data_IF_315276780626
#
_entry.id   IF_315276780626
#
_cell.length_a   1.000
_cell.length_b   1.000
_cell.length_c   1.000
_cell.angle_alpha   90.00
_cell.angle_beta   90.00
_cell.angle_gamma   90.00
#
_symmetry.space_group_name_H-M   'P 1'
#
loop_
_entity.id
_entity.type
_entity.pdbx_description
1 polymer ?
#
# COMPACT_ATOMS: atom_id res chain seq x y z
N UNK A 1 -20.05 23.47 -13.79
CA UNK A 1 -20.89 22.93 -12.21
C UNK A 1 -20.25 21.47 -11.63
N UNK A 2 -19.37 21.42 -10.83
CA UNK A 2 -19.27 20.47 -10.48
C UNK A 2 -20.10 19.50 -9.60
N UNK A 3 -20.75 18.53 -10.03
CA UNK A 3 -21.51 17.71 -9.90
C UNK A 3 -21.24 17.24 -8.36
N UNK A 4 -21.59 17.23 -7.28
CA UNK A 4 -21.74 16.65 -5.75
C UNK A 4 -21.33 15.15 -5.34
N UNK A 5 -20.29 14.51 -5.60
CA UNK A 5 -20.06 13.00 -5.71
C UNK A 5 -20.05 12.73 -4.37
N UNK A 6 -20.67 11.70 -3.94
CA UNK A 6 -21.15 11.12 -2.52
C UNK A 6 -21.03 9.68 -2.42
N UNK A 7 -20.78 9.12 -1.35
CA UNK A 7 -20.53 7.55 -1.18
C UNK A 7 -21.21 6.71 -1.96
N UNK A 8 -20.61 5.45 -1.92
CA UNK A 8 -21.12 4.88 -3.16
C UNK A 8 -22.15 4.72 -4.30
N UNK A 9 -21.72 6.26 -4.73
CA UNK A 9 -22.25 6.80 -6.40
C UNK A 9 -21.18 5.93 -6.82
N UNK A 10 -21.67 5.10 -7.87
CA UNK A 10 -20.86 4.35 -9.41
C UNK A 10 -20.50 5.56 -10.17
N UNK A 11 -19.38 5.28 -10.72
CA UNK A 11 -18.69 6.40 -11.44
C UNK A 11 -17.32 5.65 -12.49
N UNK A 12 -17.09 6.22 -13.25
CA UNK A 12 -15.88 6.16 -14.06
C UNK A 12 -14.42 7.03 -13.66
N UNK A 13 -13.10 6.05 -13.32
CA UNK A 13 -12.32 6.64 -13.29
C UNK A 13 -10.81 6.25 -13.95
N UNK A 14 -10.27 7.18 -14.75
CA UNK A 14 -9.24 7.04 -15.58
C UNK A 14 -8.03 6.70 -14.88
N UNK A 15 -7.30 6.16 -15.04
CA UNK A 15 -5.51 6.21 -13.98
C UNK A 15 -4.88 5.93 -15.02
N UNK A 16 -3.90 6.97 -15.89
CA UNK A 16 -2.83 7.04 -16.36
C UNK A 16 -3.33 6.73 -17.65
N UNK A 17 -2.43 5.81 -17.96
CA UNK A 17 -2.72 4.89 -19.68
C UNK A 17 -3.72 4.09 -19.42
N UNK A 18 -4.55 3.26 -18.55
CA UNK A 18 -5.43 2.49 -18.30
C UNK A 18 -6.93 2.92 -18.70
N UNK A 19 -7.53 2.14 -19.83
CA UNK A 19 -8.96 2.63 -19.86
C UNK A 19 -9.78 3.03 -18.46
N UNK A 20 -10.93 4.15 -18.71
CA UNK A 20 -11.43 4.51 -17.98
C UNK A 20 -12.50 3.01 -17.24
N UNK A 21 -12.06 2.62 -15.66
CA UNK A 21 -12.59 2.04 -14.91
C UNK A 21 -13.44 2.10 -14.05
N UNK A 22 -14.67 1.20 -14.54
CA UNK A 22 -15.97 0.97 -13.16
C UNK A 22 -15.46 0.86 -11.28
N UNK A 23 -15.61 2.25 -10.92
CA UNK A 23 -15.22 2.12 -9.65
C UNK A 23 -16.32 3.03 -8.35
N UNK A 24 -16.57 2.60 -7.39
CA UNK A 24 -17.39 2.98 -6.70
C UNK A 24 -16.60 3.96 -5.50
N UNK A 25 -17.48 5.77 -5.20
CA UNK A 25 -16.94 6.19 -3.99
C UNK A 25 -17.01 5.71 -2.89
N UNK A 26 -15.46 5.38 -2.09
CA UNK A 26 -15.69 4.82 -0.93
C UNK A 26 -15.75 5.30 -0.02
N UNK A 27 -16.22 5.85 1.72
CA UNK A 27 -16.00 6.32 2.58
C UNK A 27 -14.45 6.38 3.37
N UNK A 28 -14.08 7.62 3.37
CA UNK A 28 -12.86 7.72 3.80
C UNK A 28 -12.87 6.95 5.34
N UNK A 29 -13.52 7.07 6.22
CA UNK A 29 -12.96 6.19 7.64
C UNK A 29 -12.86 4.75 7.69
N UNK A 30 -13.85 4.34 6.72
CA UNK A 30 -13.45 2.81 6.32
C UNK A 30 -12.36 2.49 5.58
N UNK A 31 -11.80 3.43 5.11
CA UNK A 31 -10.62 3.63 4.15
C UNK A 31 -9.27 2.47 5.17
N UNK A 32 -8.26 1.34 4.14
CA UNK A 32 -7.18 0.93 5.39
C UNK A 32 -6.37 1.88 6.12
N UNK A 33 -5.63 1.52 6.57
CA UNK A 33 -4.64 2.68 7.36
C UNK A 33 -3.67 3.38 6.36
N UNK A 34 -2.96 1.76 5.51
CA UNK A 34 -1.83 2.85 4.36
C UNK A 34 -2.45 3.59 3.08
N UNK A 35 -4.05 2.72 2.97
CA UNK A 35 -4.75 3.80 1.89
C UNK A 35 -5.43 5.16 2.77
N UNK A 36 -5.90 5.63 3.83
CA UNK A 36 -5.77 6.69 4.05
C UNK A 36 -4.87 7.73 4.71
N UNK A 37 -3.61 6.97 4.92
CA UNK A 37 -2.32 7.70 4.94
C UNK A 37 -2.12 9.04 3.81
N UNK A 38 -2.39 7.88 2.64
CA UNK A 38 -2.03 8.43 1.55
C UNK A 38 -3.14 9.79 0.68
N UNK A 39 -3.96 9.85 1.74
CA UNK A 39 -5.13 10.82 0.99
C UNK A 39 -4.71 12.17 0.37
N UNK A 40 -4.72 12.61 -0.53
CA UNK A 40 -4.59 13.97 -1.06
C UNK A 40 -5.87 14.71 -0.63
N UNK A 41 -5.80 15.99 -0.36
CA UNK A 41 -6.39 16.99 -0.31
C UNK A 41 -7.54 17.35 -1.42
N UNK A 42 -8.91 17.34 -1.51
CA UNK A 42 -9.99 17.76 -2.26
C UNK A 42 -9.60 16.70 -3.16
N UNK A 43 -9.10 15.04 -2.97
CA UNK A 43 -9.55 14.07 -3.14
C UNK A 43 -10.06 12.67 -2.81
N UNK A 44 -11.56 12.14 -3.47
CA UNK A 44 -11.98 11.26 -2.82
C UNK A 44 -11.64 9.65 -3.16
N UNK A 45 -12.07 8.61 -2.45
CA UNK A 45 -11.40 7.61 -2.56
C UNK A 45 -12.07 6.47 -3.63
N UNK A 46 -12.00 6.28 -4.37
CA UNK A 46 -12.81 4.64 -5.52
C UNK A 46 -12.08 3.99 -5.11
N UNK A 47 -13.12 2.86 -5.00
CA UNK A 47 -12.76 1.28 -5.33
C UNK A 47 -13.12 0.76 -6.47
N UNK A 48 -11.99 0.50 -7.18
CA UNK A 48 -12.64 -0.27 -8.53
C UNK A 48 -13.21 -1.64 -8.07
N UNK A 49 -14.05 -1.74 -9.39
CA UNK A 49 -14.83 -3.29 -9.61
C UNK A 49 -13.39 -4.48 -10.19
N UNK A 50 -13.38 -5.42 -9.59
CA UNK A 50 -12.84 -6.15 -10.37
C UNK A 50 -11.40 -6.16 -9.71
N UNK A 51 -11.21 -5.18 -8.79
CA UNK A 51 -9.78 -5.23 -8.39
C UNK A 51 -9.75 -4.55 -6.84
N UNK A 52 -8.71 -5.24 -5.91
CA UNK A 52 -8.39 -4.95 -4.76
C UNK A 52 -8.02 -3.72 -4.19
N UNK A 53 -7.72 -2.62 -5.54
CA UNK A 53 -7.13 -1.02 -5.09
C UNK A 53 -7.94 -0.33 -5.06
N UNK A 54 -7.74 0.74 -4.42
CA UNK A 54 -7.94 2.18 -4.07
C UNK A 54 -7.12 3.04 -4.56
N UNK A 55 -7.76 3.99 -4.93
CA UNK A 55 -7.17 5.37 -5.77
C UNK A 55 -8.18 6.61 -5.33
N UNK A 56 -6.93 7.44 -5.40
CA UNK A 56 -7.30 8.96 -4.89
C UNK A 56 -7.29 9.76 -6.28
N UNK A 57 -8.74 10.06 -6.46
CA UNK A 57 -8.92 10.88 -7.16
C UNK A 57 -9.55 12.28 -7.30
N UNK A 58 -9.44 13.63 -8.15
CA UNK A 58 -10.62 14.62 -7.84
C UNK A 58 -11.93 14.30 -8.31
N UNK A 59 -12.86 14.74 -7.49
CA UNK A 59 -14.27 14.71 -8.06
C UNK A 59 -14.44 15.18 -9.52
N UNK A 60 -14.19 16.22 -10.23
CA UNK A 60 -14.28 16.80 -11.06
C UNK A 60 -13.47 16.04 -12.61
N UNK A 61 -12.57 14.85 -11.95
CA UNK A 61 -12.07 13.38 -13.26
C UNK A 61 -13.17 12.37 -13.06
N UNK A 62 -13.88 12.45 -12.34
CA UNK A 62 -14.43 11.46 -12.16
C UNK A 62 -15.94 11.51 -12.93
N UNK A 63 -16.16 10.63 -13.70
CA UNK A 63 -17.53 10.94 -14.48
C UNK A 63 -19.05 9.68 -13.65
N UNK A 64 -20.01 9.80 -14.01
CA UNK A 64 -20.67 8.98 -13.61
C UNK A 64 -20.94 7.85 -14.29
N UNK A 65 -21.47 7.19 -14.07
CA UNK A 65 -21.64 5.54 -14.56
C UNK A 65 -22.70 5.35 -14.51
N UNK A 66 -23.73 5.55 -15.57
CA UNK A 66 -24.71 5.71 -15.92
C UNK A 66 -25.48 3.74 -16.15
N UNK A 67 -26.67 2.98 -16.04
CA UNK A 67 -26.48 1.75 -16.17
C UNK A 67 -26.58 1.36 -17.73
N UNK A 68 -27.21 2.41 -18.59
CA UNK A 68 -27.00 2.12 -19.86
C UNK A 68 -25.46 2.64 -20.60
N UNK A 69 -25.04 2.91 -20.03
CA UNK A 69 -23.41 3.17 -20.56
C UNK A 69 -22.53 2.01 -19.87
N UNK A 70 -22.98 1.05 -19.00
CA UNK A 70 -22.66 0.19 -18.86
C UNK A 70 -23.07 -1.13 -19.53
N UNK A 71 -24.61 -0.83 -20.06
CA UNK A 71 -25.14 -2.20 -20.84
C UNK A 71 -24.18 -2.05 -22.35
N UNK A 72 -24.31 -0.96 -22.60
CA UNK A 72 -23.42 -0.44 -24.12
C UNK A 72 -22.18 -0.98 -24.34
N UNK A 73 -21.27 -0.54 -23.04
CA UNK A 73 -19.76 -1.47 -22.89
C UNK A 73 -19.93 -2.63 -22.88
N UNK A 74 -20.72 -3.38 -22.14
CA UNK A 74 -20.45 -5.12 -22.12
C UNK A 74 -21.10 -5.47 -23.42
N UNK A 75 -22.11 -5.24 -24.33
CA UNK A 75 -22.84 -5.17 -25.36
C UNK A 75 -21.28 -5.53 -26.28
N UNK A 76 -20.78 -3.99 -26.21
CA UNK A 76 -19.52 -3.92 -27.73
C UNK A 76 -18.35 -4.41 -27.59
N UNK A 77 -17.84 -5.19 -26.17
CA UNK A 77 -16.86 -5.21 -25.75
C UNK A 77 -16.51 -7.12 -25.56
N UNK A 78 -17.90 -7.23 -25.01
CA UNK A 78 -18.14 -9.37 -24.38
C UNK A 78 -16.92 -9.57 -25.43
N UNK A 79 -17.18 -9.94 -26.89
CA UNK A 79 -16.21 -10.98 -27.14
C UNK A 79 -14.69 -10.30 -27.74
N UNK A 80 -14.67 -9.17 -26.88
CA UNK A 80 -12.88 -8.90 -26.82
C UNK A 80 -12.46 -9.69 -26.02
N UNK A 81 -11.35 -10.23 -26.13
CA UNK A 81 -10.70 -10.94 -25.09
C UNK A 81 -9.23 -10.50 -24.30
N UNK A 82 -9.04 -9.56 -25.09
CA UNK A 82 -8.06 -8.55 -24.49
C UNK A 82 -8.46 -7.34 -23.54
N UNK A 83 -9.60 -6.86 -23.39
CA UNK A 83 -10.37 -6.62 -22.27
C UNK A 83 -11.20 -7.41 -21.51
N UNK A 84 -11.23 -8.27 -21.24
CA UNK A 84 -12.17 -9.31 -20.34
C UNK A 84 -12.16 -9.44 -19.17
N UNK A 85 -11.27 -8.90 -17.84
CA UNK A 85 -11.07 -8.29 -16.99
C UNK A 85 -11.49 -6.71 -16.59
N UNK A 86 -11.27 -5.88 -17.70
CA UNK A 86 -12.37 -4.96 -17.90
C UNK A 86 -14.39 -5.09 -17.88
N UNK A 87 -13.95 -5.91 -18.95
CA UNK A 87 -15.89 -6.38 -19.07
C UNK A 87 -15.93 -6.99 -17.54
N UNK A 88 -16.07 -7.78 -17.05
CA UNK A 88 -16.07 -8.33 -15.62
C UNK A 88 -16.07 -7.41 -15.16
N UNK A 89 -15.31 -6.05 -14.80
CA UNK A 89 -15.48 -4.81 -13.84
C UNK A 89 -16.97 -4.40 -13.95
N UNK A 90 -17.11 -4.15 -15.49
CA UNK A 90 -18.16 -3.95 -15.61
C UNK A 90 -19.57 -4.68 -15.44
N UNK A 91 -19.36 -5.88 -15.62
CA UNK A 91 -20.43 -6.85 -15.21
C UNK A 91 -20.50 -6.84 -13.70
N UNK A 92 -19.82 -6.60 -12.61
CA UNK A 92 -19.72 -6.54 -11.21
C UNK A 92 -20.68 -4.98 -10.85
N UNK A 93 -20.30 -3.87 -11.92
CA UNK A 93 -20.22 -2.74 -11.53
C UNK A 93 -22.47 -2.53 -11.90
N UNK A 94 -22.76 -3.79 -12.73
CA UNK A 94 -24.06 -4.20 -13.10
C UNK A 94 -24.83 -4.58 -11.97
N UNK A 95 -24.43 -5.86 -11.28
CA UNK A 95 -24.88 -6.46 -10.15
C UNK A 95 -24.70 -5.30 -9.24
N UNK A 96 -24.50 -4.23 -9.01
CA UNK A 96 -24.05 -3.35 -7.79
C UNK A 96 -25.74 -2.56 -7.86
N UNK A 97 -25.84 -2.61 -6.78
CA UNK A 97 -27.37 -2.16 -6.19
C UNK A 97 -27.38 -1.96 -4.60
N UNK A 98 -27.22 -2.72 -3.98
CA UNK A 98 -26.74 -2.28 -2.32
C UNK A 98 -25.39 -1.92 -1.86
N UNK A 99 -25.35 -0.92 -1.71
CA UNK A 99 -23.85 -0.54 -0.89
C UNK A 99 -23.12 -1.14 0.19
N UNK A 100 -23.75 -1.43 0.77
CA UNK A 100 -23.84 -2.03 2.38
C UNK A 100 -23.12 -3.76 1.81
N UNK A 101 -24.24 -4.30 0.87
CA UNK A 101 -23.82 -5.77 0.69
C UNK A 101 -21.74 -5.68 -0.06
N UNK A 102 -22.30 -4.53 -0.90
CA UNK A 102 -20.50 -4.23 -1.32
C UNK A 102 -19.56 -3.80 -0.39
N UNK A 103 -19.85 -3.29 0.38
CA UNK A 103 -18.77 -3.03 1.64
C UNK A 103 -18.39 -4.64 2.51
N UNK A 104 -19.32 -5.02 2.54
CA UNK A 104 -19.64 -6.66 3.46
C UNK A 104 -18.63 -6.94 2.45
N UNK A 105 -18.82 -7.62 0.96
CA UNK A 105 -17.69 -8.17 0.76
C UNK A 105 -16.71 -7.79 0.25
N UNK A 106 -16.36 -6.40 0.11
CA UNK A 106 -14.92 -6.14 0.02
C UNK A 106 -14.11 -6.42 1.14
N UNK A 107 -14.78 -6.08 2.81
CA UNK A 107 -14.28 -6.03 3.82
C UNK A 107 -13.94 -7.89 4.03
N UNK A 108 -14.79 -8.79 3.35
CA UNK A 108 -14.61 -10.31 3.32
C UNK A 108 -13.54 -10.56 2.85
N UNK A 109 -13.29 -10.13 1.27
CA UNK A 109 -11.55 -9.95 0.37
C UNK A 109 -10.88 -9.60 1.21
N UNK A 110 -10.80 -8.44 2.23
CA UNK A 110 -9.79 -7.81 2.70
C UNK A 110 -9.26 -9.03 4.24
N UNK A 111 -9.92 -9.39 4.49
CA UNK A 111 -10.21 -10.13 5.65
C UNK A 111 -10.33 -9.07 6.48
N UNK A 112 -11.26 -8.00 6.78
CA UNK A 112 -11.15 -7.51 7.66
C UNK A 112 -12.41 -6.66 8.44
N UNK A 113 -13.79 -7.68 7.73
CA UNK A 113 -15.44 -8.34 8.52
C UNK A 113 -15.25 -7.70 9.91
N UNK A 114 -14.37 -7.83 10.53
CA UNK A 114 -14.64 -7.38 12.44
C UNK A 114 -14.19 -6.40 12.33
N UNK A 115 -13.16 -5.16 11.52
CA UNK A 115 -12.76 -4.01 11.53
C UNK A 115 -14.46 -2.82 11.25
N UNK A 116 -15.26 -3.80 10.19
CA UNK A 116 -16.28 -3.22 9.69
C UNK A 116 -17.76 -3.21 10.96
N UNK A 117 -17.48 -4.43 11.46
CA UNK A 117 -18.66 -4.95 12.52
C UNK A 117 -18.33 -3.99 14.15
N UNK A 118 -16.87 -4.20 14.12
CA UNK A 118 -15.87 -3.19 15.10
C UNK A 118 -16.96 -1.65 14.96
N UNK A 119 -16.62 -1.01 13.74
CA UNK A 119 -17.30 0.35 13.14
C UNK A 119 -18.64 0.52 13.49
N UNK A 120 -19.73 -0.51 13.00
CA UNK A 120 -20.95 -0.41 13.14
C UNK A 120 -21.22 -0.34 14.15
N UNK A 121 -20.41 -1.23 15.57
CA UNK A 121 -20.87 -1.01 16.90
C UNK A 121 -20.56 0.15 17.61
N UNK A 122 -19.70 0.79 16.77
CA UNK A 122 -18.84 1.97 18.19
C UNK A 122 -19.83 3.18 17.23
N UNK A 123 -19.98 3.48 16.30
CA UNK A 123 -21.10 4.88 15.54
C UNK A 123 -22.39 4.70 15.44
N UNK A 124 -23.17 3.25 15.84
CA UNK A 124 -24.42 2.99 15.89
C UNK A 124 -24.62 3.16 14.70
N UNK A 125 -24.40 3.02 13.57
CA UNK A 125 -25.19 3.57 12.40
C UNK A 125 -24.75 2.48 11.14
N UNK A 126 -24.95 1.70 10.42
CA UNK A 126 -24.59 1.53 9.11
C UNK A 126 -24.11 2.55 8.40
N UNK A 127 -23.48 2.89 7.13
CA UNK A 127 -22.94 3.54 6.28
C UNK A 127 -24.13 3.44 5.43
N UNK A 128 -24.51 4.86 5.21
CA UNK A 128 -25.83 4.66 4.17
C UNK A 128 -25.21 5.22 2.88
N UNK A 129 -25.68 4.85 1.40
CA UNK A 129 -24.65 5.60 0.51
C UNK A 129 -25.85 7.19 0.06
N UNK A 130 -25.24 7.88 -0.45
CA UNK A 130 -25.39 9.19 -0.41
C UNK A 130 -24.92 10.20 0.60
N UNK A 131 -23.83 9.75 1.36
CA UNK A 131 -23.54 10.40 2.39
C UNK A 131 -21.91 11.50 1.79
N UNK A 132 -21.21 12.27 3.10
CA UNK A 132 -19.64 12.95 2.54
C UNK A 132 -19.11 11.90 2.49
N UNK A 133 -17.91 11.87 1.09
CA UNK A 133 -17.10 10.89 0.95
C UNK A 133 -15.40 11.21 1.78
N UNK A 134 -16.15 12.73 1.52
CA UNK A 134 -14.26 13.48 2.91
C UNK A 134 -14.56 12.96 4.49
N UNK A 135 -15.88 12.24 5.09
CA UNK A 135 -15.70 12.01 6.61
C UNK A 135 -14.78 11.14 6.63
N UNK A 136 -13.47 11.47 7.51
CA UNK A 136 -12.07 11.26 7.75
C UNK A 136 -12.23 10.00 9.10
N UNK A 137 -11.73 9.59 9.71
CA UNK A 137 -11.77 9.09 10.64
C UNK A 137 -11.54 9.77 11.78
N UNK A 138 -12.97 10.11 12.92
CA UNK A 138 -12.98 10.40 13.93
C UNK A 138 -11.85 9.95 15.03
N UNK A 139 -10.67 10.05 15.74
CA UNK A 139 -10.07 10.15 16.89
C UNK A 139 -10.31 9.02 17.46
N UNK A 140 -11.96 8.59 17.94
CA UNK A 140 -12.68 7.93 19.04
C UNK A 140 -11.98 6.55 18.97
N UNK A 141 -11.75 5.63 18.08
CA UNK A 141 -11.27 4.09 18.13
C UNK A 141 -10.35 3.88 18.85
N UNK A 142 -9.45 4.59 19.48
CA UNK A 142 -7.95 4.19 19.77
C UNK A 142 -8.55 5.28 21.71
N UNK A 143 -9.63 4.84 22.05
CA UNK A 143 -9.48 4.21 23.90
C UNK A 143 -9.42 3.36 24.19
N UNK A 144 -8.27 2.80 23.57
CA UNK A 144 -7.87 1.45 25.05
C UNK A 144 -7.06 2.04 26.12
N UNK A 145 -7.79 1.33 27.47
CA UNK A 145 -7.71 1.77 28.60
C UNK A 145 -6.46 2.93 29.19
N UNK A 146 -6.41 3.94 29.26
CA UNK A 146 -5.59 4.59 30.18
C UNK A 146 -6.19 5.09 31.42
N UNK A 147 -5.82 3.77 32.46
CA UNK A 147 -6.09 3.28 34.11
C UNK A 147 -5.84 5.18 34.28
N UNK A 148 -6.99 5.39 34.91
CA UNK A 148 -7.75 6.21 36.08
C UNK A 148 -6.42 7.10 36.84
N UNK A 149 -6.02 8.43 36.48
CA UNK A 149 -5.17 9.14 37.80
C UNK A 149 -6.50 10.55 38.02
N UNK A 150 -6.75 10.18 38.54
CA UNK A 150 -7.79 11.78 38.90
C UNK A 150 -7.39 12.92 39.08
N UNK A 151 -8.10 13.94 38.82
CA UNK A 151 -7.83 15.37 38.64
C UNK A 151 -7.53 15.90 39.65
N UNK A 152 -6.59 17.14 39.86
CA UNK A 152 -6.49 18.41 40.69
C UNK A 152 -6.88 19.66 39.53
N UNK A 153 -7.42 20.36 39.62
CA UNK A 153 -7.57 21.70 39.41
C UNK A 153 -6.13 23.17 39.94
N UNK A 154 -6.39 23.82 39.40
CA UNK A 154 -6.57 25.13 38.25
C UNK A 154 -5.86 26.17 38.20
N UNK A 155 -5.77 27.74 37.72
CA UNK A 155 -6.15 27.97 36.39
C UNK A 155 -5.26 28.88 35.84
N UNK A 156 -5.85 29.60 34.65
CA UNK A 156 -5.49 30.37 33.83
C UNK A 156 -4.09 31.03 33.51
N UNK A 157 -4.29 31.76 32.10
CA UNK A 157 -4.11 32.74 31.39
C UNK A 157 -3.81 32.59 29.88
N UNK A 158 -5.19 32.98 28.90
CA UNK A 158 -4.85 34.50 28.04
C UNK A 158 -4.01 33.87 27.01
N UNK A 159 -4.64 33.95 25.56
CA UNK A 159 -4.51 35.11 24.36
C UNK A 159 -3.52 34.50 23.60
N UNK A 160 -3.74 34.99 22.32
CA UNK A 160 -4.36 35.21 21.04
C UNK A 160 -3.19 35.40 20.21
N UNK A 161 -4.47 34.93 18.24
CA UNK A 161 -4.23 35.37 17.63
C UNK A 161 -2.87 34.69 16.54
N UNK A 162 -3.48 34.27 14.99
CA UNK A 162 -3.63 34.89 13.79
C UNK A 162 -2.47 33.63 12.93
N UNK A 163 -3.14 33.09 11.45
CA UNK A 163 -2.67 32.30 10.91
C UNK A 163 -1.83 33.84 9.78
N UNK A 164 -1.71 33.28 8.36
CA UNK A 164 -0.92 32.67 7.45
C UNK A 164 -0.34 33.41 6.81
N UNK A 165 0.24 32.56 5.47
CA UNK A 165 0.07 32.58 4.23
C UNK A 165 0.92 31.93 3.00
N UNK A 166 1.12 31.14 1.84
CA UNK A 166 1.11 31.00 0.72
C UNK A 166 2.51 31.32 0.16
N UNK A 167 2.89 30.38 -0.77
CA UNK A 167 2.00 29.95 -2.07
C UNK A 167 2.86 29.21 -3.00
N UNK A 168 2.33 28.00 -3.85
CA UNK A 168 3.13 28.34 -5.32
C UNK A 168 4.45 27.70 -5.31
N UNK A 169 4.94 26.47 -6.85
CA UNK A 169 4.25 26.62 -7.85
C UNK A 169 5.26 25.69 -8.33
N UNK A 170 4.64 24.90 -9.69
CA UNK A 170 5.09 23.63 -10.65
C UNK A 170 6.15 24.13 -11.92
N UNK A 171 6.59 23.96 -12.42
CA UNK A 171 5.84 22.82 -14.12
C UNK A 171 6.69 21.43 -14.25
N UNK A 172 6.51 20.70 -15.12
CA UNK A 172 5.88 20.55 -16.39
C UNK A 172 7.74 19.78 -16.34
N UNK A 173 7.62 18.18 -17.12
CA UNK A 173 7.26 17.85 -18.69
C UNK A 173 7.57 16.29 -18.73
N UNK A 174 6.98 15.50 -19.68
CA UNK A 174 6.67 14.51 -20.20
C UNK A 174 8.32 14.15 -21.24
N UNK A 175 8.13 12.76 -22.08
CA UNK A 175 8.45 11.55 -21.94
C UNK A 175 9.41 11.20 -22.88
N UNK A 176 9.69 9.58 -23.25
CA UNK A 176 9.41 9.17 -23.92
C UNK A 176 9.98 7.33 -23.96
N UNK A 177 8.88 6.79 -24.30
CA UNK A 177 9.10 5.21 -25.10
C UNK A 177 9.84 4.26 -24.27
N UNK A 178 9.96 2.82 -24.45
CA UNK A 178 9.25 1.83 -25.85
C UNK A 178 9.15 0.68 -24.91
N UNK A 179 8.17 -0.22 -25.34
CA UNK A 179 8.24 -1.94 -26.27
C UNK A 179 8.50 -2.79 -24.88
N UNK A 180 8.00 -4.20 -24.50
CA UNK A 180 6.65 -5.15 -26.24
C UNK A 180 7.37 -6.19 -25.50
N UNK A 181 6.44 -7.35 -25.53
CA UNK A 181 6.49 -9.04 -25.54
C UNK A 181 6.37 -9.55 -24.02
N UNK A 182 5.26 -10.14 -24.40
CA UNK A 182 4.51 -11.74 -24.24
C UNK A 182 5.41 -13.08 -24.05
N UNK A 183 4.87 -13.74 -23.10
CA UNK A 183 4.11 -14.25 -23.33
C UNK A 183 3.63 -15.21 -22.41
N UNK A 184 2.61 -16.19 -21.60
CA UNK A 184 2.07 -17.40 -21.57
C UNK A 184 2.86 -19.03 -20.66
N UNK A 185 2.47 -19.67 -19.94
CA UNK A 185 0.90 -19.59 -19.56
C UNK A 185 0.94 -21.25 -18.94
N UNK A 186 0.38 -21.37 -18.45
CA UNK A 186 -0.31 -22.91 -17.42
C UNK A 186 0.77 -23.86 -16.77
N UNK A 187 -0.11 -25.15 -15.90
CA UNK A 187 -1.13 -25.11 -14.85
C UNK A 187 -0.76 -25.84 -13.89
N UNK A 188 -1.35 -26.02 -12.62
CA UNK A 188 -1.52 -26.44 -10.90
C UNK A 188 -1.22 -28.20 -11.13
N UNK A 189 -1.38 -28.88 -10.34
CA UNK A 189 -2.17 -28.70 -9.05
C UNK A 189 -1.68 -29.15 -7.59
N UNK A 190 -2.27 -29.25 -6.31
CA UNK A 190 -2.24 -29.79 -5.22
C UNK A 190 -1.34 -30.30 -4.36
N UNK A 191 -1.46 -29.29 -3.14
CA UNK A 191 -1.19 -30.03 -1.64
C UNK A 191 -1.03 -29.10 -0.62
N UNK A 192 -1.42 -28.86 0.73
CA UNK A 192 -1.68 -28.51 1.61
C UNK A 192 -0.65 -28.05 1.90
N UNK A 193 -0.04 -26.28 1.63
CA UNK A 193 0.64 -26.03 2.57
C UNK A 193 0.67 -25.02 2.74
N UNK A 194 1.06 -24.33 4.05
CA UNK A 194 0.80 -23.00 4.71
C UNK A 194 1.91 -22.12 3.66
N UNK A 195 0.80 -21.27 2.13
CA UNK A 195 1.86 -20.33 1.32
C UNK A 195 2.76 -19.77 2.11
N UNK A 196 3.90 -19.82 2.04
CA UNK A 196 4.61 -18.86 1.94
C UNK A 196 4.16 -18.06 1.17
N UNK A 197 4.40 -16.49 1.94
CA UNK A 197 3.91 -15.36 0.82
C UNK A 197 4.85 -14.74 0.34
N UNK A 198 4.68 -15.43 -0.88
CA UNK A 198 6.15 -15.16 -1.94
C UNK A 198 6.02 -13.81 -2.07
N UNK A 199 7.44 -13.26 -1.74
CA UNK A 199 7.09 -11.84 -2.20
C UNK A 199 7.30 -11.35 -3.63
N UNK A 200 6.61 -10.64 -3.68
CA UNK A 200 6.16 -10.03 -5.17
C UNK A 200 7.66 -9.58 -6.03
N UNK A 201 7.48 -10.21 -6.77
CA UNK A 201 9.32 -10.30 -7.68
C UNK A 201 9.48 -8.85 -8.46
N UNK A 202 8.33 -8.57 -8.89
CA UNK A 202 7.83 -6.90 -9.53
C UNK A 202 8.28 -5.97 -9.18
N UNK A 203 8.06 -6.22 -7.58
CA UNK A 203 8.45 -4.85 -6.23
C UNK A 203 9.82 -5.51 -5.87
N UNK A 204 10.38 -6.47 -6.13
CA UNK A 204 11.82 -6.39 -5.40
C UNK A 204 12.84 -5.32 -4.73
N UNK A 205 12.64 -4.35 -5.48
CA UNK A 205 13.43 -2.99 -5.26
C UNK A 205 12.82 -2.60 -3.93
N UNK A 206 11.74 -2.19 -4.26
CA UNK A 206 10.74 -1.49 -2.93
C UNK A 206 10.70 -2.29 -1.82
N UNK A 207 10.60 -3.62 -1.93
CA UNK A 207 10.65 -4.66 -0.93
C UNK A 207 12.22 -4.83 0.09
N UNK A 208 12.98 -4.57 -0.69
CA UNK A 208 14.22 -4.82 -0.09
C UNK A 208 14.41 -2.76 0.03
N UNK A 209 14.00 -2.34 -0.51
CA UNK A 209 14.29 -0.73 0.52
C UNK A 209 13.46 -0.84 1.69
N UNK A 210 12.05 -0.85 2.09
CA UNK A 210 10.98 -1.31 2.78
C UNK A 210 12.00 -2.34 3.91
N UNK A 211 12.68 -3.31 3.79
CA UNK A 211 13.19 -3.86 4.38
C UNK A 211 14.36 -3.05 5.28
N UNK A 212 15.38 -2.64 4.23
CA UNK A 212 16.75 -1.49 5.10
C UNK A 212 15.90 -0.26 5.84
N UNK A 213 14.49 0.17 5.41
CA UNK A 213 14.10 1.56 6.29
C UNK A 213 13.56 0.32 7.73
N UNK A 214 12.87 -0.23 7.50
CA UNK A 214 12.69 -0.64 9.21
C UNK A 214 13.94 -1.22 9.70
N UNK A 215 14.26 -2.20 9.02
CA UNK A 215 15.71 -2.50 10.56
C UNK A 215 16.64 -1.51 10.63
N UNK A 216 16.81 0.06 10.06
CA UNK A 216 17.58 0.56 9.81
C UNK A 216 16.92 1.76 10.99
N UNK A 217 15.51 1.69 10.97
CA UNK A 217 14.48 2.65 11.83
C UNK A 217 14.79 1.85 13.19
N UNK A 218 14.59 0.40 13.47
CA UNK A 218 14.49 -0.03 14.32
C UNK A 218 15.88 -0.67 15.06
N UNK A 219 16.71 -0.82 14.53
CA UNK A 219 18.24 -0.79 15.22
C UNK A 219 19.34 0.16 15.20
N UNK A 220 19.57 1.20 14.16
CA UNK A 220 20.02 2.11 13.90
C UNK A 220 20.10 3.77 14.55
N UNK A 221 18.97 4.01 13.93
CA UNK A 221 18.85 5.76 13.75
C UNK A 221 17.31 5.73 14.82
N UNK A 222 17.99 5.78 16.28
CA UNK A 222 17.68 5.47 17.43
C UNK A 222 18.22 6.50 18.29
N UNK A 223 17.68 7.46 19.23
CA UNK A 223 18.26 8.04 19.94
C UNK A 223 18.03 7.45 21.72
N UNK A 224 16.88 6.17 21.27
CA UNK A 224 16.74 5.19 22.86
C UNK A 224 16.65 3.74 22.37
N UNK A 225 17.08 2.90 23.34
CA UNK A 225 17.18 1.17 22.69
C UNK A 225 15.81 0.96 22.56
N UNK A 226 16.29 -0.50 21.88
CA UNK A 226 15.07 -0.85 20.78
C UNK A 226 13.49 -1.48 21.86
N UNK A 227 12.59 -0.93 21.61
CA UNK A 227 11.63 -1.48 21.89
C UNK A 227 11.32 -3.29 22.03
N UNK A 228 10.91 -3.89 22.77
CA UNK A 228 10.73 -5.13 22.84
C UNK A 228 9.94 -5.45 21.23
N UNK A 229 8.98 -4.88 20.72
CA UNK A 229 8.26 -5.21 19.63
C UNK A 229 9.29 -4.68 18.22
N UNK A 230 10.18 -4.06 18.19
CA UNK A 230 11.19 -3.96 17.17
C UNK A 230 11.86 -4.77 17.27
N UNK A 231 12.36 -4.92 18.64
CA UNK A 231 13.50 -6.57 18.03
C UNK A 231 12.71 -7.69 17.33
N UNK A 232 11.44 -7.98 18.00
CA UNK A 232 10.92 -8.77 17.32
C UNK A 232 10.07 -8.94 15.83
N UNK A 233 9.87 -7.34 15.27
CA UNK A 233 9.76 -7.36 13.98
C UNK A 233 11.34 -7.94 13.04
N UNK A 234 12.31 -7.46 13.56
CA UNK A 234 13.85 -6.87 12.99
C UNK A 234 13.89 -8.32 12.86
N UNK A 235 13.42 -9.04 13.72
CA UNK A 235 13.73 -10.90 13.76
C UNK A 235 13.05 -11.29 12.67
N UNK A 236 11.91 -11.14 12.35
CA UNK A 236 10.68 -11.03 11.37
C UNK A 236 11.47 -10.73 10.00
N UNK A 237 11.85 -9.65 9.88
CA UNK A 237 12.63 -9.31 9.17
C UNK A 237 13.49 -9.62 7.94
N UNK A 238 14.44 -9.83 9.29
CA UNK A 238 16.09 -10.86 8.86
C UNK A 238 15.80 -12.14 8.69
N UNK A 239 14.59 -12.82 9.26
CA UNK A 239 14.21 -14.46 8.61
C UNK A 239 13.09 -14.17 7.44
N UNK A 240 12.43 -13.21 7.29
CA UNK A 240 12.05 -13.50 5.85
C UNK A 240 13.19 -12.91 4.57
N UNK A 241 14.39 -11.90 4.77
CA UNK A 241 15.37 -11.90 4.00
C UNK A 241 15.94 -13.16 3.63
N UNK A 242 16.25 -13.86 4.75
CA UNK A 242 17.22 -15.76 4.98
C UNK A 242 16.16 -16.65 4.12
N UNK A 243 14.77 -16.82 4.13
CA UNK A 243 14.47 -17.50 3.87
C UNK A 243 14.00 -17.38 1.78
N UNK A 244 14.43 -16.16 1.47
CA UNK A 244 14.05 -15.82 0.46
C UNK A 244 15.74 -15.37 -0.31
N UNK A 245 16.41 -15.88 0.20
CA UNK A 245 18.08 -15.99 -0.08
C UNK A 245 18.34 -16.69 -1.32
N UNK A 246 17.96 -17.61 -0.51
CA UNK A 246 18.31 -19.15 -1.28
C UNK A 246 17.49 -20.09 -2.24
N UNK A 247 17.46 -19.26 -3.12
CA UNK A 247 16.19 -19.84 -4.04
C UNK A 247 16.77 -19.89 -5.41
N UNK A 248 16.72 -20.76 -6.16
CA UNK A 248 17.24 -20.65 -7.69
C UNK A 248 16.82 -19.51 -8.42
N UNK A 249 15.79 -18.63 -7.86
CA UNK A 249 15.77 -17.11 -8.38
C UNK A 249 15.47 -16.35 -7.41
N UNK A 250 16.96 -15.92 -6.58
CA UNK A 250 16.98 -14.98 -5.78
C UNK A 250 16.42 -13.91 -5.61
N UNK A 251 15.74 -13.81 -4.85
CA UNK A 251 14.74 -12.35 -4.10
C UNK A 251 15.39 -11.19 -4.60
N UNK A 252 16.72 -10.72 -3.50
CA UNK A 252 17.28 -9.98 -3.37
C UNK A 252 18.78 -10.59 -4.18
N UNK A 253 18.75 -10.05 -5.62
CA UNK A 253 19.37 -9.93 -6.39
C UNK A 253 19.95 -9.01 -6.54
N UNK A 254 21.42 -8.94 -7.96
CA UNK A 254 22.25 -7.92 -7.65
C UNK A 254 21.63 -6.72 -8.17
N UNK A 255 20.38 -6.21 -8.36
CA UNK A 255 19.52 -4.58 -8.89
C UNK A 255 19.53 -4.45 -7.26
N UNK A 256 18.10 -5.59 -6.56
CA UNK A 256 18.27 -4.90 -5.53
C UNK A 256 18.89 -4.46 -4.06
N UNK A 257 20.08 -5.36 -4.53
CA UNK A 257 20.87 -5.67 -3.79
C UNK A 257 21.40 -3.97 -3.84
N UNK A 258 22.43 -3.77 -5.06
CA UNK A 258 22.74 -2.42 -5.54
C UNK A 258 22.31 -1.00 -5.17
N UNK A 259 20.45 -1.63 -5.20
CA UNK A 259 19.62 -0.30 -5.16
C UNK A 259 19.49 0.16 -3.69
N UNK A 260 19.07 -1.15 -2.75
CA UNK A 260 18.50 -0.83 -1.57
C UNK A 260 20.19 -0.47 -0.85
N UNK A 261 20.94 -1.54 -1.27
CA UNK A 261 22.38 -1.62 0.15
C UNK A 261 22.22 -1.98 1.28
N UNK A 262 21.04 -2.58 1.18
CA UNK A 262 21.28 -4.25 2.55
C UNK A 262 21.95 -4.87 2.96
N UNK A 263 22.82 -5.17 2.02
CA UNK A 263 24.17 -6.06 2.65
C UNK A 263 25.04 -4.85 3.29
N UNK A 264 25.11 -3.67 2.83
CA UNK A 264 25.67 -2.44 3.81
C UNK A 264 25.34 -2.37 5.31
N UNK A 265 24.01 -2.04 5.42
CA UNK A 265 23.16 -2.09 6.91
C UNK A 265 23.52 -3.35 7.21
N UNK A 266 23.22 -4.28 6.94
CA UNK A 266 23.90 -5.95 7.68
C UNK A 266 25.41 -5.78 8.17
N UNK A 267 25.99 -5.35 7.57
CA UNK A 267 27.50 -5.29 7.52
C UNK A 267 27.61 -3.77 8.89
N UNK A 268 26.69 -3.02 9.04
CA UNK A 268 26.89 -1.83 10.26
C UNK A 268 26.29 -2.92 11.34
N UNK A 269 25.09 -3.60 11.04
CA UNK A 269 25.03 -4.10 12.36
C UNK A 269 25.66 -5.13 13.10
N UNK A 270 26.20 -5.98 12.11
CA UNK A 270 27.57 -6.96 12.71
C UNK A 270 28.98 -6.33 12.92
N UNK A 271 28.98 -5.24 12.60
CA UNK A 271 30.14 -4.27 13.52
C UNK A 271 29.64 -3.83 14.32
N UNK A 272 28.34 -3.66 15.03
CA UNK A 272 27.88 -2.79 16.23
C UNK A 272 27.87 -3.97 17.36
N UNK A 273 28.76 -3.33 18.70
CA UNK A 273 28.73 -4.35 19.81
C UNK A 273 27.17 -4.47 20.18
N UNK A 274 26.66 -3.23 20.44
CA UNK A 274 25.25 -3.50 20.96
C UNK A 274 24.04 -4.02 20.43
N UNK A 275 24.37 -4.57 19.13
CA UNK A 275 23.68 -5.42 18.29
C UNK A 275 24.08 -6.79 18.11
N UNK A 276 24.23 -7.31 19.08
CA UNK A 276 24.96 -8.70 19.18
C UNK A 276 24.12 -9.93 19.04
N UNK A 277 22.73 -9.56 19.25
CA UNK A 277 21.98 -10.67 19.23
C UNK A 277 21.60 -10.91 17.60
N UNK A 278 21.69 -9.88 16.64
CA UNK A 278 21.31 -10.42 15.22
C UNK A 278 22.57 -10.38 14.26
N UNK A 279 23.79 -10.58 14.77
CA UNK A 279 24.75 -10.96 14.35
C UNK A 279 24.97 -12.36 13.50
N UNK A 280 24.09 -13.21 14.60
CA UNK A 280 24.35 -14.84 13.44
C UNK A 280 23.49 -14.27 12.46
N UNK A 281 22.07 -14.12 12.47
CA UNK A 281 21.35 -13.90 11.59
C UNK A 281 21.82 -12.98 10.23
N UNK A 282 22.09 -12.08 10.61
CA UNK A 282 23.08 -10.58 9.59
C UNK A 282 24.25 -11.83 8.63
N UNK A 283 25.13 -12.46 9.74
CA UNK A 283 26.29 -13.20 9.38
C UNK A 283 26.09 -14.56 7.96
N UNK A 284 24.88 -15.02 8.53
CA UNK A 284 24.70 -16.02 7.86
C UNK A 284 23.98 -15.22 6.34
N UNK A 285 22.96 -14.07 5.94
CA UNK A 285 22.84 -13.60 5.23
C UNK A 285 23.39 -13.32 4.59
N UNK A 286 24.81 -12.55 4.84
CA UNK A 286 25.65 -11.90 4.55
C UNK A 286 26.74 -12.78 3.56
N UNK A 287 26.82 -14.41 4.31
CA UNK A 287 27.24 -15.34 3.83
C UNK A 287 26.86 -15.97 2.74
N UNK A 288 25.43 -15.78 2.38
CA UNK A 288 24.48 -16.17 1.19
C UNK A 288 24.88 -15.34 0.01
N UNK A 289 24.86 -13.71 0.46
CA UNK A 289 25.35 -13.15 -0.57
C UNK A 289 26.82 -12.55 -1.03
N UNK A 290 27.60 -13.21 -0.56
CA UNK A 290 29.04 -12.92 -0.64
C UNK A 290 29.61 -12.94 -2.03
N UNK A 291 28.84 -13.76 -2.96
CA UNK A 291 28.86 -13.94 -4.48
C UNK A 291 28.32 -12.46 -5.27
N UNK A 292 27.18 -12.19 -4.54
CA UNK A 292 26.03 -10.92 -5.41
C UNK A 292 27.10 -9.74 -4.95
N UNK A 293 27.99 -9.54 -3.47
CA UNK A 293 28.56 -8.88 -2.87
C UNK A 293 29.76 -8.16 -3.38
N UNK A 294 30.25 -9.20 -3.77
CA UNK A 294 31.65 -9.52 -4.77
C UNK A 294 31.73 -9.02 -5.96
N UNK A 295 30.32 -9.32 -7.28
CA UNK A 295 29.76 -8.44 -8.10
C UNK A 295 29.72 -6.86 -8.03
N UNK A 296 28.73 -6.88 -7.14
CA UNK A 296 28.71 -5.10 -6.66
C UNK A 296 29.95 -4.55 -6.50
N UNK A 297 31.08 -5.20 -5.73
CA UNK A 297 32.17 -4.28 -5.84
C UNK A 297 32.53 -4.39 -6.94
N UNK A 298 32.70 -5.36 -7.60
CA UNK A 298 33.76 -5.43 -9.22
C UNK A 298 33.09 -4.24 -9.93
N UNK A 299 31.44 -4.21 -10.50
CA UNK A 299 30.81 -3.11 -10.59
C UNK A 299 31.50 -1.59 -10.96
N UNK A 300 31.43 -1.67 -9.21
CA UNK A 300 31.80 -0.25 -8.31
C UNK A 300 33.46 0.25 -9.12
N UNK A 301 34.60 -0.61 -9.05
CA UNK A 301 35.63 -0.18 -9.32
C UNK A 301 35.77 -0.02 -10.92
N UNK A 302 34.91 -0.67 -11.70
CA UNK A 302 35.30 -0.56 -13.50
C UNK A 302 34.43 0.45 -13.41
N UNK A 303 33.17 1.40 -12.84
CA UNK A 303 32.43 2.39 -13.01
C UNK A 303 33.64 3.89 -12.81
N UNK A 304 34.69 3.22 -11.95
CA UNK A 304 35.34 4.29 -10.99
C UNK A 304 36.87 4.15 -12.36
N UNK A 305 36.60 3.44 -12.58
CA UNK A 305 37.75 3.42 -13.94
C UNK A 305 37.85 3.67 -15.57
N UNK A 306 36.38 3.92 -15.90
CA UNK A 306 36.02 4.88 -17.23
C UNK A 306 36.13 6.22 -17.47
N UNK A 307 37.44 6.78 -17.86
CA UNK A 307 37.32 7.97 -18.09
C UNK A 307 35.92 9.18 -17.82
#
# INVERSE_FOLDING_TARGET
MTKDIRTGDLVLCKVGSFPPWPAVVFPQRLLRNDVYRKRKSNCVAVCFFNDPTYYWEQPGRLKQLDQDTIHSFISEHNKNANQRELVNAYKEAKKFDDFNVFLQEKFDEENRLKDLKAFEKSEGSRIVAGEDPYIGRTKVVNKRKKTSISPKNDPESKKDLQQPKKEETKPIIQPPKKRKHTSDTEVKPGASNKKKVKLDYSRKIEISLLFRRRIQRNLIQRETPPAEGDIKETHELLNRIYENSDTKRPFFDLEALRESKLHKLLKAIVNDPDLEEFHPSCKEILLTWADIITELKKEKSQALSTP
#
